data_IF_795385638124
#
_entry.id   IF_795385638124
#
_cell.length_a   1.000
_cell.length_b   1.000
_cell.length_c   1.000
_cell.angle_alpha   90.00
_cell.angle_beta   90.00
_cell.angle_gamma   90.00
#
_symmetry.space_group_name_H-M   'P 1'
#
loop_
_entity.id
_entity.type
_entity.pdbx_description
1 polymer ?
#
# COMPACT_ATOMS: atom_id res chain seq x y z
N UNK A 1 -11.14 25.94 -3.73
CA UNK A 1 -11.42 24.74 -3.17
C UNK A 1 -11.73 23.40 -4.03
N UNK A 2 -11.17 22.60 -4.03
CA UNK A 2 -12.01 21.65 -4.95
C UNK A 2 -11.83 20.25 -4.11
N UNK A 3 -13.23 19.27 -3.48
CA UNK A 3 -13.47 18.46 -2.75
C UNK A 3 -13.91 18.69 -1.64
N UNK A 4 -13.83 18.06 -0.10
CA UNK A 4 -12.71 16.83 -0.17
C UNK A 4 -12.88 15.60 -0.96
N UNK A 5 -11.83 14.85 -1.76
CA UNK A 5 -12.09 14.03 -2.09
C UNK A 5 -11.80 12.32 -1.45
N UNK A 6 -11.70 12.45 -0.54
CA UNK A 6 -11.46 11.18 0.30
C UNK A 6 -10.47 10.37 -0.52
N UNK A 7 -10.78 8.84 -0.08
CA UNK A 7 -10.20 7.86 -1.02
C UNK A 7 -10.75 7.70 -2.28
N UNK A 8 -11.83 8.09 -2.89
CA UNK A 8 -12.49 7.81 -3.70
C UNK A 8 -11.91 8.49 -5.49
N UNK A 9 -11.09 7.35 -5.55
CA UNK A 9 -10.19 7.02 -6.76
C UNK A 9 -10.03 8.36 -7.78
N UNK A 10 -10.78 8.26 -8.64
CA UNK A 10 -10.83 8.95 -9.68
C UNK A 10 -11.42 10.61 -9.45
N UNK A 11 -12.27 10.82 -8.38
CA UNK A 11 -12.70 11.12 -8.12
C UNK A 11 -11.81 12.77 -7.26
N UNK A 12 -11.06 11.90 -6.58
CA UNK A 12 -9.85 12.35 -5.47
C UNK A 12 -8.69 12.97 -6.60
N UNK A 13 -8.52 12.40 -7.28
CA UNK A 13 -7.19 12.63 -8.63
C UNK A 13 -7.78 14.09 -9.47
N UNK A 14 -8.96 13.77 -9.43
CA UNK A 14 -9.74 14.94 -10.27
C UNK A 14 -9.57 16.14 -9.42
N UNK A 15 -10.14 16.34 -7.92
CA UNK A 15 -9.87 17.63 -7.22
C UNK A 15 -8.66 17.99 -7.09
N UNK A 16 -7.80 17.19 -7.18
CA UNK A 16 -6.01 17.22 -7.20
C UNK A 16 -5.80 18.06 -8.21
N UNK A 17 -6.19 17.48 -9.39
CA UNK A 17 -6.09 18.19 -10.80
C UNK A 17 -6.34 19.53 -11.20
N UNK A 18 -7.37 19.68 -10.80
CA UNK A 18 -8.21 20.82 -11.05
C UNK A 18 -7.63 22.05 -10.27
N UNK A 19 -7.31 21.35 -8.88
CA UNK A 19 -6.79 22.74 -8.14
C UNK A 19 -5.32 22.84 -8.65
N UNK A 20 -4.23 21.83 -8.90
CA UNK A 20 -2.77 22.39 -9.91
C UNK A 20 -3.04 23.00 -11.19
N UNK A 21 -4.42 22.93 -12.00
CA UNK A 21 -4.29 22.95 -13.09
C UNK A 21 -4.73 24.81 -12.94
N UNK A 22 -5.84 24.84 -11.53
CA UNK A 22 -6.08 26.11 -11.08
C UNK A 22 -5.01 27.23 -10.75
N UNK A 23 -4.39 26.18 -9.64
CA UNK A 23 -2.79 27.22 -9.42
C UNK A 23 -1.82 27.68 -10.58
N UNK A 24 -1.75 26.77 -11.91
CA UNK A 24 -0.86 26.93 -12.65
C UNK A 24 -1.78 27.43 -13.46
N UNK A 25 -2.75 28.01 -13.91
CA UNK A 25 -3.23 29.18 -14.64
C UNK A 25 -3.52 30.85 -14.31
N UNK A 26 -4.28 30.37 -12.60
CA UNK A 26 -4.41 32.09 -12.67
C UNK A 26 -3.78 31.90 -11.24
N UNK A 27 -2.45 31.67 -10.71
CA UNK A 27 -1.81 32.03 -9.76
C UNK A 27 -2.66 32.63 -8.24
N UNK A 28 -3.50 31.58 -8.08
CA UNK A 28 -4.36 31.86 -6.79
C UNK A 28 -3.81 30.73 -6.25
N UNK A 29 -4.08 30.77 -4.61
CA UNK A 29 -3.91 29.68 -3.58
C UNK A 29 -5.10 28.77 -3.59
N UNK A 30 -4.78 27.20 -3.77
CA UNK A 30 -5.82 26.44 -4.03
C UNK A 30 -5.10 25.76 -2.94
N UNK A 31 -6.76 25.19 -2.86
CA UNK A 31 -6.49 23.59 -1.30
C UNK A 31 -7.54 22.93 -2.08
N UNK A 32 -7.53 21.41 -1.75
CA UNK A 32 -8.08 20.16 -1.81
C UNK A 32 -7.85 19.32 -0.18
N UNK A 33 -8.65 18.51 0.14
CA UNK A 33 -8.48 17.41 0.95
C UNK A 33 -8.76 15.69 0.28
N UNK A 34 -7.52 14.98 0.94
CA UNK A 34 -7.95 13.61 0.38
C UNK A 34 -6.88 12.65 1.20
N UNK A 35 -7.49 11.56 1.12
CA UNK A 35 -6.65 10.38 1.94
C UNK A 35 -5.47 9.90 1.78
N UNK A 36 -4.45 10.19 1.95
CA UNK A 36 -2.87 9.96 2.34
C UNK A 36 -2.74 8.92 0.98
N UNK A 37 -3.46 7.83 1.11
CA UNK A 37 -3.42 6.57 -0.10
C UNK A 37 -3.98 6.71 -1.35
N UNK A 38 -4.60 8.44 -1.34
CA UNK A 38 -5.25 8.56 -2.58
C UNK A 38 -4.25 8.74 -3.71
N UNK A 39 -4.58 8.35 -4.93
CA UNK A 39 -3.19 8.56 -5.85
C UNK A 39 -2.96 10.35 -6.22
N UNK A 40 -4.13 11.00 -6.07
CA UNK A 40 -3.96 13.02 -5.97
C UNK A 40 -3.11 13.09 -5.06
N UNK A 41 -3.03 12.55 -3.99
CA UNK A 41 -2.56 12.81 -2.91
C UNK A 41 -1.16 12.77 -3.32
N UNK A 42 -0.20 11.61 -3.90
CA UNK A 42 1.08 11.29 -4.01
C UNK A 42 1.43 12.04 -5.22
N UNK A 43 0.92 12.35 -6.47
CA UNK A 43 1.12 13.25 -7.70
C UNK A 43 0.99 14.60 -7.21
N UNK A 44 0.33 14.75 -6.21
CA UNK A 44 -0.11 16.41 -6.36
C UNK A 44 0.38 17.35 -5.26
N UNK A 45 1.31 16.39 -3.94
CA UNK A 45 1.30 16.73 -2.85
C UNK A 45 2.13 18.21 -2.46
N UNK A 46 3.39 17.62 -3.62
CA UNK A 46 4.32 18.50 -3.96
C UNK A 46 4.25 20.06 -3.99
N UNK A 47 2.58 20.40 -4.86
CA UNK A 47 2.66 21.07 -5.93
C UNK A 47 1.55 22.09 -5.29
N UNK A 48 0.69 21.50 -4.10
CA UNK A 48 -1.08 22.41 -3.77
C UNK A 48 -0.92 21.94 -2.28
N UNK A 49 -1.67 22.50 -1.39
CA UNK A 49 -2.11 22.26 -0.41
C UNK A 49 -3.24 20.64 -0.41
N UNK A 50 -2.65 19.89 0.51
CA UNK A 50 -4.01 19.07 0.62
C UNK A 50 -4.22 18.55 2.21
N UNK A 51 -5.07 18.84 2.64
CA UNK A 51 -5.31 18.49 4.18
C UNK A 51 -5.80 16.66 4.03
N UNK A 52 -5.27 16.58 5.28
CA UNK A 52 -5.57 14.85 5.65
C UNK A 52 -6.92 14.41 5.73
N UNK A 53 -7.10 13.25 5.34
CA UNK A 53 -8.97 12.98 5.27
C UNK A 53 -8.89 11.47 5.74
N UNK A 54 -9.62 11.24 6.63
CA UNK A 54 -9.84 9.95 6.76
C UNK A 54 -10.49 9.09 5.36
N UNK A 55 -10.63 7.65 5.52
CA UNK A 55 -10.23 6.82 3.95
C UNK A 55 -11.97 7.54 3.74
N UNK A 56 -12.97 7.85 4.33
CA UNK A 56 -14.71 7.83 3.41
C UNK A 56 -15.35 9.39 3.81
N UNK A 57 -16.15 9.62 3.40
CA UNK A 57 -16.79 10.33 3.49
C UNK A 57 -17.33 10.51 5.29
N UNK A 58 -17.55 9.66 5.77
CA UNK A 58 -17.73 9.42 6.95
C UNK A 58 -16.80 10.87 8.15
N UNK A 59 -15.54 11.03 7.18
CA UNK A 59 -14.33 12.11 7.95
C UNK A 59 -14.66 13.42 7.87
N UNK A 60 -15.51 13.95 6.76
CA UNK A 60 -16.45 15.35 6.89
C UNK A 60 -15.96 16.55 7.63
N UNK A 61 -16.87 16.04 9.00
CA UNK A 61 -16.86 16.99 10.15
C UNK A 61 -15.48 17.19 10.57
N UNK A 62 -14.28 15.87 10.39
CA UNK A 62 -13.12 16.77 10.43
C UNK A 62 -11.99 17.04 9.72
N UNK A 63 -12.86 17.02 8.30
CA UNK A 63 -11.40 17.71 6.94
C UNK A 63 -12.23 19.00 6.76
N UNK A 64 -13.02 19.42 6.93
CA UNK A 64 -14.01 21.17 6.53
C UNK A 64 -13.49 21.45 7.81
N UNK A 65 -12.95 21.87 8.80
CA UNK A 65 -12.51 22.55 9.69
C UNK A 65 -11.33 23.18 9.46
N UNK A 66 -10.24 22.05 9.49
CA UNK A 66 -8.92 22.11 8.85
C UNK A 66 -8.62 22.64 7.38
N UNK A 67 -9.92 22.64 6.44
CA UNK A 67 -9.71 23.43 5.11
C UNK A 67 -10.17 24.40 5.35
N UNK A 68 -10.97 24.93 6.57
CA UNK A 68 -11.66 26.35 6.73
C UNK A 68 -10.48 26.99 6.99
N UNK A 69 -9.83 26.70 7.99
CA UNK A 69 -8.88 27.31 8.77
C UNK A 69 -7.78 27.82 7.81
N UNK A 70 -7.21 27.12 7.25
CA UNK A 70 -6.16 26.80 5.75
C UNK A 70 -6.34 27.67 4.46
N UNK A 71 -7.68 27.44 4.54
CA UNK A 71 -8.14 28.41 3.61
C UNK A 71 -8.10 30.04 3.85
N UNK A 72 -8.37 30.03 5.08
CA UNK A 72 -8.63 31.87 5.94
C UNK A 72 -6.69 32.32 5.68
N UNK A 73 -5.97 31.15 6.10
CA UNK A 73 -4.61 31.82 5.99
C UNK A 73 -3.69 31.86 4.64
N UNK A 74 -4.42 30.82 3.62
CA UNK A 74 -3.83 30.99 2.47
C UNK A 74 -4.74 32.50 1.72
N UNK A 75 -5.79 32.95 2.27
CA UNK A 75 -6.80 34.47 1.55
C UNK A 75 -6.11 35.48 2.08
N UNK A 76 -5.77 35.42 3.69
CA UNK A 76 -5.08 36.62 4.43
C UNK A 76 -3.33 36.76 3.82
N UNK A 77 -2.96 35.59 3.10
CA UNK A 77 -1.37 35.97 2.69
C UNK A 77 -0.67 35.66 4.32
N UNK A 78 -1.25 34.75 4.96
CA UNK A 78 -0.44 34.41 6.43
C UNK A 78 0.05 33.37 6.06
N UNK A 79 1.52 33.27 7.01
CA UNK A 79 2.40 32.03 7.33
C UNK A 79 1.79 30.86 7.22
N UNK A 80 2.11 30.01 6.38
CA UNK A 80 1.47 28.35 6.42
C UNK A 80 2.64 27.57 7.97
N UNK A 81 2.61 27.20 8.34
CA UNK A 81 3.18 26.40 9.64
C UNK A 81 3.37 25.06 9.06
N UNK A 82 3.84 23.87 9.61
CA UNK A 82 4.01 22.39 9.53
C UNK A 82 2.74 22.14 8.97
N UNK A 83 3.47 20.76 8.39
CA UNK A 83 1.91 19.73 8.09
C UNK A 83 1.56 19.05 9.65
N UNK A 84 1.87 18.81 10.72
CA UNK A 84 1.60 18.45 11.52
C UNK A 84 0.83 19.41 12.80
N UNK A 85 1.17 20.87 12.43
CA UNK A 85 0.75 21.81 12.97
C UNK A 85 -0.59 22.05 11.89
N UNK A 86 -0.91 22.36 11.13
CA UNK A 86 -1.85 23.01 10.02
C UNK A 86 -2.69 21.67 9.43
N UNK A 87 -2.53 20.74 9.73
CA UNK A 87 -3.21 19.31 8.92
C UNK A 87 -3.00 19.07 7.64
N UNK A 88 -2.38 19.39 7.05
CA UNK A 88 -2.08 18.74 5.15
C UNK A 88 -0.75 17.91 5.38
N UNK A 89 -1.25 17.20 4.35
CA UNK A 89 -0.23 16.43 4.01
C UNK A 89 1.37 16.92 3.08
N UNK A 90 2.52 16.03 3.80
CA UNK A 90 3.80 17.18 4.02
C UNK A 90 4.02 16.81 2.34
N UNK A 91 4.20 18.21 1.96
CA UNK A 91 4.87 18.54 0.40
C UNK A 91 6.08 18.10 0.68
N UNK A 92 7.07 16.99 0.92
CA UNK A 92 8.25 16.77 0.27
C UNK A 92 9.05 17.48 0.21
N UNK A 93 9.05 18.91 0.45
CA UNK A 93 10.14 19.50 0.46
C UNK A 93 10.89 19.39 2.10
N UNK A 94 12.54 19.04 1.27
CA UNK A 94 13.44 19.09 2.57
C UNK A 94 14.06 20.05 2.91
N UNK A 95 13.79 20.63 4.07
CA UNK A 95 15.05 21.50 4.42
C UNK A 95 16.22 21.17 5.30
N UNK A 96 17.18 21.75 5.63
CA UNK A 96 17.86 21.47 6.17
C UNK A 96 17.71 22.56 7.57
N UNK A 97 17.95 21.88 8.55
CA UNK A 97 17.84 22.26 9.93
C UNK A 97 18.57 22.07 10.93
N UNK A 98 19.50 23.44 11.19
CA UNK A 98 20.47 23.52 11.87
C UNK A 98 20.07 23.61 13.61
N UNK A 99 20.03 22.44 14.00
CA UNK A 99 20.00 22.23 15.29
C UNK A 99 21.11 22.62 16.64
N UNK A 100 21.29 22.60 17.91
CA UNK A 100 22.09 22.57 18.86
C UNK A 100 22.67 21.32 18.76
N UNK A 101 22.36 20.50 19.09
CA UNK A 101 22.67 19.03 19.01
C UNK A 101 22.61 17.99 17.66
N UNK A 102 23.27 17.58 17.15
CA UNK A 102 23.94 16.97 15.67
C UNK A 102 22.74 15.47 16.17
N UNK A 103 22.25 15.13 14.66
CA UNK A 103 21.92 13.82 14.62
C UNK A 103 22.09 12.40 15.75
N UNK A 104 23.35 12.18 15.83
CA UNK A 104 24.05 11.56 16.87
C UNK A 104 23.35 11.64 17.91
N UNK A 105 23.49 12.95 18.67
CA UNK A 105 23.62 12.93 20.11
C UNK A 105 22.14 12.98 20.51
N UNK A 106 21.43 13.49 19.32
CA UNK A 106 19.55 13.18 19.88
C UNK A 106 19.04 11.71 19.76
N UNK A 107 19.76 11.08 18.91
CA UNK A 107 19.47 9.55 18.62
C UNK A 107 19.97 9.21 20.28
N UNK A 108 21.16 9.15 20.85
CA UNK A 108 21.51 8.73 22.03
C UNK A 108 20.74 9.41 23.02
N UNK A 109 20.52 10.49 23.10
CA UNK A 109 19.38 11.58 24.37
C UNK A 109 18.06 10.75 24.55
N UNK A 110 17.61 10.34 23.07
CA UNK A 110 16.34 9.46 23.08
C UNK A 110 16.13 8.42 23.38
N UNK A 111 17.79 7.53 23.60
CA UNK A 111 17.78 6.09 23.76
C UNK A 111 18.19 5.96 25.30
N UNK A 112 18.69 6.70 26.05
CA UNK A 112 18.76 6.98 27.31
C UNK A 112 17.38 7.23 27.90
N UNK A 113 16.63 7.96 27.70
CA UNK A 113 15.43 8.70 27.95
C UNK A 113 14.66 6.63 28.25
N UNK A 114 14.30 6.28 26.62
CA UNK A 114 13.71 5.29 26.48
C UNK A 114 14.41 3.97 27.92
N UNK A 115 15.32 3.99 27.69
CA UNK A 115 16.66 2.92 28.77
C UNK A 115 16.17 3.31 30.36
N UNK A 116 16.16 4.25 30.63
CA UNK A 116 15.29 5.36 31.85
C UNK A 116 13.61 5.27 31.98
N UNK A 117 13.12 4.64 31.34
CA UNK A 117 11.82 4.24 31.42
C UNK A 117 10.83 5.39 31.32
N UNK A 118 11.63 6.78 30.87
CA UNK A 118 10.98 8.12 30.77
C UNK A 118 10.62 8.64 29.05
N UNK A 119 9.61 9.43 29.55
CA UNK A 119 8.62 9.66 28.08
C UNK A 119 10.13 10.33 27.53
N UNK A 120 9.20 9.66 25.67
CA UNK A 120 10.06 10.39 25.02
C UNK A 120 9.39 10.50 23.56
N UNK A 121 10.34 11.63 22.87
CA UNK A 121 9.25 11.72 21.64
C UNK A 121 10.51 11.27 20.13
N UNK A 122 9.85 10.42 18.92
CA UNK A 122 10.53 10.51 17.85
C UNK A 122 10.40 11.33 16.92
N UNK A 123 11.87 11.46 16.76
CA UNK A 123 11.72 12.54 15.68
C UNK A 123 10.78 11.70 14.25
N UNK A 124 10.47 10.73 13.84
CA UNK A 124 10.30 10.07 12.74
C UNK A 124 8.65 9.37 13.13
N UNK A 125 7.60 9.88 13.15
CA UNK A 125 6.92 9.25 13.35
C UNK A 125 6.56 7.13 12.81
N UNK A 126 6.68 7.26 13.60
CA UNK A 126 6.52 4.99 13.64
C UNK A 126 5.56 4.98 12.92
N UNK A 127 4.95 3.96 12.19
CA UNK A 127 3.70 3.78 11.44
C UNK A 127 3.12 3.04 12.17
N UNK A 128 2.47 3.12 12.63
CA UNK A 128 1.18 2.43 13.13
C UNK A 128 0.58 1.08 12.29
N UNK A 129 0.93 -0.33 12.44
CA UNK A 129 0.49 -1.07 11.83
C UNK A 129 -0.80 -1.81 12.54
N UNK A 130 -1.52 -2.16 11.80
CA UNK A 130 -2.84 -3.08 12.38
C UNK A 130 -2.27 -4.20 13.03
N UNK A 131 -2.57 -4.91 14.23
CA UNK A 131 -2.13 -5.78 15.00
C UNK A 131 -3.36 -6.83 15.08
N UNK A 132 -2.93 -7.83 13.89
CA UNK A 132 -3.48 -8.98 13.68
C UNK A 132 -3.00 -10.16 14.36
N UNK A 133 -4.08 -10.94 15.05
CA UNK A 133 -4.30 -11.95 15.84
C UNK A 133 -3.53 -13.06 15.21
N UNK A 134 -2.47 -13.84 15.35
CA UNK A 134 -2.03 -15.21 14.18
C UNK A 134 -3.21 -16.05 14.47
N UNK A 135 -3.56 -16.55 13.39
CA UNK A 135 -4.56 -17.69 13.14
C UNK A 135 -3.93 -18.80 13.74
N UNK A 136 -4.63 -19.83 14.23
CA UNK A 136 -4.27 -21.58 15.17
C UNK A 136 -3.36 -22.09 14.14
N UNK A 137 -2.55 -22.88 14.45
CA UNK A 137 -1.76 -23.42 13.85
C UNK A 137 -2.90 -24.55 13.03
N UNK A 138 -1.93 -25.25 11.67
CA UNK A 138 -2.97 -26.14 11.08
C UNK A 138 -2.57 -27.51 11.89
N UNK A 139 -3.00 -28.14 12.30
CA UNK A 139 -3.15 -29.61 12.66
C UNK A 139 -2.63 -30.59 11.94
N UNK A 140 -3.14 -30.91 10.73
CA UNK A 140 -3.16 -31.75 9.89
C UNK A 140 -2.80 -31.30 7.93
N UNK A 141 -1.05 -30.99 8.58
CA UNK A 141 -0.88 -30.69 7.10
C UNK A 141 -0.66 -31.47 5.99
N UNK A 142 -1.03 -33.06 6.37
CA UNK A 142 -0.80 -33.64 5.65
C UNK A 142 -2.45 -34.36 4.69
N UNK A 143 -3.38 -33.53 5.75
CA UNK A 143 -4.68 -33.69 4.82
C UNK A 143 -5.46 -32.23 4.49
N UNK A 144 -4.34 -30.89 4.57
CA UNK A 144 -4.57 -29.60 4.20
C UNK A 144 -5.05 -29.25 2.75
N UNK A 145 -5.89 -28.11 2.26
CA UNK A 145 -5.55 -28.00 1.07
C UNK A 145 -5.18 -26.46 1.41
N UNK A 146 -3.82 -25.97 0.68
CA UNK A 146 -2.97 -25.11 0.76
C UNK A 146 -3.14 -24.11 -0.62
N UNK A 147 -3.49 -22.29 -0.38
CA UNK A 147 -3.18 -22.11 -1.50
C UNK A 147 -2.12 -20.87 -1.89
N UNK A 148 -1.82 -20.93 -2.78
CA UNK A 148 -0.72 -19.91 -2.72
C UNK A 148 -1.52 -18.61 -3.40
N UNK A 149 -0.75 -17.19 -2.83
CA UNK A 149 -0.96 -15.62 -2.75
C UNK A 149 0.00 -15.19 -3.05
N UNK A 150 0.74 -14.57 -4.29
CA UNK A 150 1.45 -13.40 -3.90
C UNK A 150 1.46 -12.01 -4.50
N UNK A 151 2.22 -11.41 -4.15
CA UNK A 151 2.17 -9.54 -4.38
C UNK A 151 2.98 -9.14 -5.55
N UNK A 152 4.03 -10.40 -6.09
CA UNK A 152 5.36 -10.27 -6.38
C UNK A 152 4.44 -10.06 -8.34
N UNK A 153 3.40 -10.03 -8.76
CA UNK A 153 3.20 -9.25 -9.91
C UNK A 153 3.15 -10.48 -10.62
N UNK A 154 3.04 -11.92 -10.20
CA UNK A 154 3.25 -13.49 -10.95
C UNK A 154 1.52 -13.83 -12.20
N UNK A 155 2.02 -13.18 -13.22
CA UNK A 155 0.16 -13.12 -14.33
C UNK A 155 1.06 -13.97 -15.48
N UNK A 156 -0.21 -14.54 -15.77
CA UNK A 156 -0.02 -15.11 -17.10
C UNK A 156 0.58 -14.50 -18.73
N UNK A 157 1.07 -14.67 -19.38
CA UNK A 157 2.24 -14.07 -20.66
C UNK A 157 1.22 -13.02 -20.91
N UNK A 158 1.30 -11.98 -21.30
CA UNK A 158 0.49 -10.76 -22.02
C UNK A 158 -0.29 -10.12 -21.09
N UNK A 159 -0.37 -10.37 -19.47
CA UNK A 159 -1.15 -9.91 -18.68
C UNK A 159 -2.42 -9.96 -18.93
N UNK A 160 -3.51 -10.56 -18.93
CA UNK A 160 -4.91 -10.65 -19.68
C UNK A 160 -5.64 -10.04 -18.93
N UNK A 161 -5.51 -9.30 -17.81
CA UNK A 161 -6.20 -8.95 -16.79
C UNK A 161 -5.68 -7.33 -16.67
N UNK A 162 -4.79 -7.07 -17.07
CA UNK A 162 -4.11 -5.73 -17.36
C UNK A 162 -3.58 -5.22 -15.50
N UNK A 163 -3.30 -5.86 -14.72
CA UNK A 163 -2.53 -5.87 -13.78
C UNK A 163 -1.64 -4.68 -13.40
N UNK A 164 -1.97 -3.43 -13.08
CA UNK A 164 -0.94 -2.08 -13.10
C UNK A 164 0.37 -3.07 -12.21
N UNK A 165 1.62 -2.70 -12.95
CA UNK A 165 2.77 -2.49 -11.88
C UNK A 165 3.12 -1.73 -10.95
N UNK A 166 2.38 -0.99 -10.63
CA UNK A 166 2.41 0.30 -9.13
C UNK A 166 0.97 0.02 -8.70
N UNK A 167 0.73 0.26 -7.75
CA UNK A 167 -0.68 1.02 -7.45
C UNK A 167 -2.03 -0.51 -8.11
N UNK A 168 -1.22 -1.62 -7.92
CA UNK A 168 -2.71 -1.89 -8.30
C UNK A 168 -4.23 -1.88 -7.52
N UNK A 169 -4.92 -1.31 -8.26
CA UNK A 169 -6.08 -1.67 -8.05
C UNK A 169 -7.12 -3.01 -8.01
N UNK A 170 -6.44 -3.67 -8.63
CA UNK A 170 -7.01 -5.30 -8.44
C UNK A 170 -6.30 -6.36 -8.99
N UNK A 171 -6.97 -7.70 -8.42
CA UNK A 171 -5.69 -8.99 -8.86
C UNK A 171 -6.26 -9.62 -9.49
N UNK A 172 -5.67 -10.84 -9.58
CA UNK A 172 -6.06 -11.88 -10.76
C UNK A 172 -6.31 -13.08 -10.15
N UNK A 173 -6.75 -13.91 -10.36
CA UNK A 173 -6.76 -15.42 -10.34
C UNK A 173 -6.35 -16.29 -11.52
N UNK A 174 -5.29 -17.25 -11.07
CA UNK A 174 -4.92 -18.22 -12.51
C UNK A 174 -5.39 -19.27 -11.96
N UNK A 175 -5.18 -20.61 -13.05
CA UNK A 175 -5.90 -22.09 -13.09
C UNK A 175 -4.12 -22.42 -12.95
N UNK A 176 -3.39 -23.39 -12.18
CA UNK A 176 -2.41 -24.20 -11.66
C UNK A 176 -2.73 -25.80 -11.77
N UNK A 177 -3.71 -26.27 -11.85
CA UNK A 177 -4.66 -27.04 -11.68
C UNK A 177 -3.26 -28.34 -12.21
N UNK A 178 -3.13 -28.32 -13.25
CA UNK A 178 -2.22 -28.96 -14.23
C UNK A 178 -1.12 -28.84 -14.48
N UNK A 179 -0.39 -27.63 -13.79
CA UNK A 179 0.89 -27.49 -14.16
C UNK A 179 1.82 -27.81 -12.89
N UNK A 180 2.80 -28.48 -13.37
CA UNK A 180 3.77 -28.62 -12.01
C UNK A 180 5.40 -27.58 -12.19
N UNK A 181 4.98 -26.49 -12.71
CA UNK A 181 5.83 -25.43 -12.39
C UNK A 181 5.51 -24.37 -13.07
N UNK A 182 5.72 -23.45 -12.89
CA UNK A 182 5.58 -22.22 -13.97
C UNK A 182 6.38 -21.90 -14.92
N UNK A 183 6.19 -21.46 -16.07
CA UNK A 183 7.09 -21.40 -17.56
C UNK A 183 7.52 -19.92 -17.50
N UNK A 184 8.69 -19.67 -18.14
CA UNK A 184 8.82 -18.89 -18.89
C UNK A 184 8.00 -18.26 -20.13
N UNK A 185 7.72 -19.02 -20.66
CA UNK A 185 6.56 -19.78 -21.88
C UNK A 185 5.08 -18.95 -21.50
N UNK A 186 4.94 -19.31 -20.50
CA UNK A 186 3.52 -18.85 -19.80
C UNK A 186 3.49 -18.23 -18.72
N UNK A 187 4.10 -17.54 -18.06
CA UNK A 187 3.82 -17.02 -17.03
C UNK A 187 4.72 -15.63 -16.63
N UNK A 188 4.75 -14.36 -16.68
CA UNK A 188 6.34 -13.31 -16.50
C UNK A 188 5.22 -12.32 -14.95
N UNK A 189 6.44 -11.54 -14.51
CA UNK A 189 6.16 -10.76 -13.95
C UNK A 189 5.47 -9.20 -14.10
N UNK A 190 5.40 -8.55 -13.91
CA UNK A 190 4.35 -7.12 -14.02
C UNK A 190 5.39 -6.37 -13.11
N UNK A 191 5.55 -6.48 -11.62
CA UNK A 191 5.79 -5.82 -10.68
C UNK A 191 7.08 -5.32 -11.31
N UNK A 192 6.74 -3.75 -10.69
CA UNK A 192 7.44 -2.25 -11.35
C UNK A 192 8.77 -2.12 -10.18
N UNK A 193 8.48 -2.78 -8.82
CA UNK A 193 9.51 -2.56 -8.00
C UNK A 193 10.52 -3.33 -7.49
N UNK A 194 10.87 -4.02 -8.06
CA UNK A 194 12.03 -5.06 -8.64
C UNK A 194 12.94 -5.27 -10.15
N UNK A 195 14.00 -5.88 -10.14
CA UNK A 195 14.51 -6.20 -11.56
C UNK A 195 13.63 -7.35 -11.76
N UNK A 196 13.00 -7.05 -13.36
CA UNK A 196 11.66 -8.21 -13.50
C UNK A 196 12.69 -9.54 -14.41
N UNK A 197 14.25 -9.72 -14.41
CA UNK A 197 14.92 -10.30 -15.13
C UNK A 197 14.86 -11.72 -14.67
N UNK A 198 14.78 -12.04 -13.52
CA UNK A 198 15.14 -13.16 -13.00
C UNK A 198 13.94 -13.87 -12.52
N UNK A 199 12.78 -13.28 -12.36
CA UNK A 199 11.31 -13.44 -11.79
C UNK A 199 11.00 -14.04 -13.30
N UNK A 200 11.20 -13.22 -14.66
CA UNK A 200 10.73 -13.66 -15.55
C UNK A 200 11.25 -15.21 -16.48
N UNK A 201 12.32 -15.27 -15.99
CA UNK A 201 13.47 -15.94 -16.70
C UNK A 201 12.77 -17.73 -15.64
N UNK A 202 12.84 -17.38 -14.60
CA UNK A 202 11.89 -18.54 -13.68
C UNK A 202 10.68 -17.90 -12.55
N UNK A 203 9.44 -17.44 -12.86
CA UNK A 203 8.63 -17.34 -12.01
C UNK A 203 8.45 -18.20 -10.77
N UNK A 204 8.34 -19.25 -10.83
CA UNK A 204 9.05 -19.91 -9.78
C UNK A 204 9.68 -19.39 -7.97
N UNK A 205 10.81 -18.38 -8.71
CA UNK A 205 11.83 -17.81 -7.34
C UNK A 205 10.52 -17.10 -6.74
N UNK A 206 9.76 -16.69 -6.96
CA UNK A 206 8.50 -15.41 -6.90
C UNK A 206 7.52 -16.25 -6.42
N UNK A 207 6.88 -17.06 -6.73
CA UNK A 207 5.68 -18.35 -6.19
C UNK A 207 6.02 -19.83 -6.89
N UNK A 208 6.18 -20.38 -5.80
CA UNK A 208 7.16 -21.41 -5.83
C UNK A 208 6.61 -22.86 -5.99
N UNK A 209 5.61 -22.85 -6.96
CA UNK A 209 4.46 -23.75 -7.90
C UNK A 209 5.46 -24.83 -8.28
N UNK A 210 6.34 -25.39 -7.98
CA UNK A 210 7.82 -26.22 -8.38
C UNK A 210 8.07 -27.24 -7.05
N UNK A 211 8.22 -25.93 -6.19
CA UNK A 211 8.48 -27.19 -4.53
C UNK A 211 7.12 -27.14 -3.85
N UNK A 212 6.24 -26.58 -3.97
CA UNK A 212 4.85 -26.84 -3.57
C UNK A 212 4.10 -27.70 -4.10
N UNK A 213 4.53 -28.38 -5.67
CA UNK A 213 4.05 -29.55 -5.97
C UNK A 213 5.01 -30.72 -5.50
N UNK A 214 6.46 -30.39 -5.19
CA UNK A 214 7.48 -31.62 -4.59
C UNK A 214 7.00 -31.86 -3.27
N UNK A 215 6.59 -30.83 -2.27
CA UNK A 215 5.76 -31.51 -0.88
C UNK A 215 4.59 -31.81 -0.63
N UNK A 216 3.48 -31.63 -1.99
CA UNK A 216 2.33 -32.13 -2.34
C UNK A 216 2.51 -33.75 -2.61
N UNK A 217 3.25 -34.20 -3.21
CA UNK A 217 3.72 -35.81 -3.24
C UNK A 217 4.28 -35.98 -2.59
N UNK A 218 5.69 -35.70 -2.20
CA UNK A 218 6.34 -36.25 -0.59
C UNK A 218 5.17 -36.52 0.35
N UNK A 219 3.19 -35.96 0.37
CA UNK A 219 2.50 -35.71 1.57
C UNK A 219 2.86 -35.05 2.54
N UNK A 220 3.40 -34.28 2.45
CA UNK A 220 3.81 -33.41 3.74
C UNK A 220 2.53 -31.94 3.40
N UNK A 221 2.01 -31.79 2.24
CA UNK A 221 0.35 -31.33 2.31
C UNK A 221 -0.82 -32.06 1.96
N UNK A 222 -1.84 -31.83 2.10
CA UNK A 222 -2.81 -32.64 1.36
C UNK A 222 -3.35 -32.67 -0.31
N UNK A 223 -3.36 -31.19 -0.57
CA UNK A 223 -3.66 -30.47 -1.79
C UNK A 223 -3.31 -29.47 -1.90
N UNK A 224 -2.17 -28.96 -3.34
CA UNK A 224 -1.94 -27.52 -3.39
C UNK A 224 -3.64 -27.53 -4.62
N UNK A 225 -4.18 -25.57 -3.76
CA UNK A 225 -5.47 -25.75 -4.27
C UNK A 225 -4.71 -25.15 -5.59
N UNK A 226 -6.25 -25.97 -6.76
CA UNK A 226 -6.03 -25.76 -8.34
C UNK A 226 -5.57 -24.35 -8.50
N UNK A 227 -6.00 -22.97 -8.16
CA UNK A 227 -5.23 -21.73 -8.12
C UNK A 227 -4.38 -20.99 -7.33
N UNK A 228 -4.22 -19.60 -7.77
CA UNK A 228 -3.39 -19.11 -7.36
C UNK A 228 -3.92 -17.90 -7.53
N UNK A 229 -3.68 -16.48 -6.51
CA UNK A 229 -4.00 -15.32 -6.37
C UNK A 229 -2.78 -14.32 -6.45
N UNK A 230 -3.07 -13.16 -7.63
CA UNK A 230 -1.86 -12.46 -7.99
C UNK A 230 -2.26 -11.31 -7.86
N UNK A 231 -1.32 -10.27 -7.23
CA UNK A 231 -1.42 -8.65 -7.21
C UNK A 231 0.13 -8.16 -7.53
N UNK A 232 0.15 -6.70 -7.76
CA UNK A 232 1.00 -5.89 -7.52
C UNK A 232 1.30 -5.48 -6.37
N UNK A 233 2.52 -5.56 -5.04
CA UNK A 233 2.43 -5.00 -3.87
C UNK A 233 2.84 -3.73 -4.09
N UNK A 234 3.68 -3.44 -4.97
CA UNK A 234 3.92 -2.24 -5.40
C UNK A 234 3.33 -0.76 -4.93
N UNK A 235 3.68 -0.06 -4.12
CA UNK A 235 2.74 1.19 -4.13
C UNK A 235 1.36 1.36 -3.91
N UNK A 236 1.08 -0.29 -3.91
CA UNK A 236 -0.44 -0.31 -3.70
C UNK A 236 -1.08 -0.37 -2.27
N UNK A 237 -2.01 0.80 -2.50
CA UNK A 237 -3.12 1.51 -1.40
C UNK A 237 -3.23 -0.15 -0.06
N UNK A 238 -2.96 0.21 0.77
CA UNK A 238 -3.75 -0.38 2.45
C UNK A 238 -4.62 -1.14 2.11
N UNK A 239 -5.52 -0.19 1.81
CA UNK A 239 -7.13 -0.31 1.78
C UNK A 239 -7.25 -1.17 0.62
N UNK A 240 -6.76 -1.32 -0.49
CA UNK A 240 -6.82 -1.94 -1.41
C UNK A 240 -6.75 -3.25 -1.37
N UNK A 241 -4.91 -3.54 -0.83
CA UNK A 241 -4.48 -5.01 -0.10
C UNK A 241 -5.71 -5.13 0.79
N UNK A 242 -6.47 -4.40 1.84
CA UNK A 242 -7.49 -5.15 2.73
C UNK A 242 -8.71 -5.73 1.84
N UNK A 243 -9.55 -4.95 1.11
CA UNK A 243 -10.27 -5.44 0.05
C UNK A 243 -10.14 -6.63 -0.52
N UNK A 244 -8.47 -6.85 -1.38
CA UNK A 244 -8.00 -7.91 -2.02
C UNK A 244 -8.22 -9.41 -0.77
N UNK A 245 -7.68 -9.06 0.19
CA UNK A 245 -7.53 -10.15 1.41
C UNK A 245 -8.85 -10.42 2.13
N UNK A 246 -9.90 -9.50 2.00
CA UNK A 246 -11.57 -10.14 2.32
C UNK A 246 -11.93 -11.04 1.17
N UNK A 247 -11.62 -10.44 -0.11
CA UNK A 247 -12.94 -11.05 -1.38
C UNK A 247 -11.28 -13.06 -1.36
N UNK A 248 -9.99 -12.64 -1.52
CA UNK A 248 -9.60 -13.89 -1.43
C UNK A 248 -10.13 -15.25 -0.27
N UNK A 249 -9.99 -14.35 0.84
CA UNK A 249 -9.79 -15.01 2.04
C UNK A 249 -11.39 -16.05 2.17
N UNK A 250 -12.18 -15.07 1.35
CA UNK A 250 -13.89 -15.65 1.21
C UNK A 250 -13.85 -16.65 0.25
N UNK A 251 -12.89 -16.81 -0.86
CA UNK A 251 -13.24 -17.69 -2.02
C UNK A 251 -12.45 -18.60 -1.24
N UNK A 252 -11.09 -18.83 -0.77
CA UNK A 252 -10.68 -19.91 -0.14
C UNK A 252 -11.52 -20.66 1.09
N UNK A 253 -12.29 -19.84 2.10
CA UNK A 253 -13.06 -20.46 2.84
C UNK A 253 -14.18 -20.90 2.02
N UNK A 254 -15.05 -20.86 0.66
CA UNK A 254 -15.93 -21.45 0.17
C UNK A 254 -15.13 -22.70 -0.98
N UNK A 255 -14.06 -22.66 -0.93
CA UNK A 255 -13.03 -23.51 -1.56
C UNK A 255 -12.61 -24.96 -0.58
N UNK A 256 -12.90 -24.90 1.05
CA UNK A 256 -12.13 -25.56 1.73
C UNK A 256 -10.37 -25.44 1.67
N UNK A 257 -10.19 -24.27 1.73
CA UNK A 257 -8.68 -24.11 1.71
C UNK A 257 -8.49 -23.72 3.41
N UNK A 258 -7.40 -24.04 3.74
CA UNK A 258 -6.94 -24.49 5.63
C UNK A 258 -5.83 -23.27 5.75
N UNK A 259 -5.41 -23.12 4.35
CA UNK A 259 -4.11 -22.36 4.98
C UNK A 259 -3.79 -21.53 3.63
N UNK A 260 -2.51 -20.39 3.15
CA UNK A 260 -1.94 -19.83 2.46
C UNK A 260 -1.00 -19.58 2.43
N UNK A 261 0.21 -19.86 1.41
CA UNK A 261 1.44 -19.27 1.69
C UNK A 261 1.34 -17.82 0.54
N UNK A 262 1.69 -17.10 1.58
CA UNK A 262 1.65 -15.63 0.95
C UNK A 262 3.46 -15.24 0.34
N UNK A 263 3.60 -15.31 -0.78
CA UNK A 263 4.90 -14.85 -1.18
C UNK A 263 5.13 -13.01 -1.67
N UNK A 264 5.93 -12.73 -1.11
CA UNK A 264 6.21 -11.03 -1.86
C UNK A 264 7.86 -11.32 -2.70
N UNK A 265 8.07 -10.26 -3.35
CA UNK A 265 9.19 -9.64 -3.56
C UNK A 265 10.01 -9.34 -2.39
#
# INVERSE_FOLDING_TARGET
>A
IAGPGFNAGRYGLACATICAEVKKRLSIPVLTALYPENPGAEMFCSKIYIVETSISAAGMRQALPVMGTLAEKLLEGGEIGFPEEEGYIAQGFRVNVHTKKNGAERAVDMMIKKLRGEPYVTELPMPVFDRVKPAPAVKDMAHARIALITSGGIVPQGNPDHIPSANAGIYGIYDIENLDRLTSEGFMTVHGGYDPVYATEDPNRVLPLDVCREIERDGEIGELYGRYYSTVGNTTAVSSAKRFAEEIAQDMIRNEVQAAILTSN
#
